data_IF_923091858254
#
_entry.id   IF_923091858254
#
_cell.length_a   1.000
_cell.length_b   1.000
_cell.length_c   1.000
_cell.angle_alpha   90.00
_cell.angle_beta   90.00
_cell.angle_gamma   90.00
#
_symmetry.space_group_name_H-M   'P 1'
#
loop_
_entity.id
_entity.type
_entity.pdbx_description
1 polymer ?
#
# COMPACT_ATOMS: atom_id res chain seq x y z
N UNK A 1 14.42 -16.07 -14.61
CA UNK A 1 13.74 -14.94 -14.67
C UNK A 1 14.18 -12.98 -14.45
N UNK A 2 13.89 -12.49 -15.38
CA UNK A 2 14.42 -11.49 -15.21
C UNK A 2 13.33 -10.37 -14.08
N UNK A 3 14.26 -9.55 -13.12
CA UNK A 3 13.55 -8.77 -12.41
C UNK A 3 13.63 -7.16 -13.04
N UNK A 4 12.48 -6.60 -12.82
CA UNK A 4 11.76 -5.60 -14.06
C UNK A 4 11.88 -4.29 -12.42
N UNK A 5 12.84 -3.29 -12.44
CA UNK A 5 12.62 -2.82 -11.62
C UNK A 5 12.27 -0.94 -12.21
N UNK A 6 11.48 -0.24 -12.02
CA UNK A 6 11.22 1.10 -11.87
C UNK A 6 10.79 1.94 -11.11
N UNK A 7 11.14 3.52 -11.59
CA UNK A 7 10.84 4.74 -11.09
C UNK A 7 11.86 4.75 -9.65
N UNK A 8 13.01 4.53 -9.94
CA UNK A 8 14.41 4.02 -8.88
C UNK A 8 14.57 5.52 -8.81
N UNK A 9 14.85 5.56 -7.43
CA UNK A 9 15.42 6.91 -6.48
C UNK A 9 17.11 7.20 -6.29
N UNK A 10 17.73 6.55 -6.72
CA UNK A 10 18.92 6.33 -6.16
C UNK A 10 18.99 5.09 -4.78
N UNK A 11 17.97 5.31 -4.19
CA UNK A 11 17.95 4.57 -2.64
C UNK A 11 16.84 3.07 -2.56
N UNK A 12 15.52 3.69 -3.86
CA UNK A 12 14.50 2.35 -3.75
C UNK A 12 14.19 2.24 -5.18
N UNK A 13 13.12 1.14 -5.60
CA UNK A 13 12.35 1.40 -6.98
C UNK A 13 10.87 1.86 -6.38
N UNK A 14 10.33 2.20 -7.13
CA UNK A 14 8.76 2.18 -6.38
C UNK A 14 8.24 1.01 -6.82
N UNK A 15 8.39 0.04 -7.78
CA UNK A 15 7.75 -0.62 -7.97
C UNK A 15 9.07 -2.06 -8.53
N UNK A 16 8.61 -3.24 -8.07
CA UNK A 16 9.33 -4.33 -8.46
C UNK A 16 8.76 -5.15 -9.25
N UNK A 17 8.90 -6.10 -10.71
CA UNK A 17 8.08 -7.11 -10.88
C UNK A 17 9.24 -8.11 -11.38
N UNK A 18 8.30 -9.22 -10.88
CA UNK A 18 9.81 -10.53 -10.98
C UNK A 18 8.29 -11.36 -10.73
N UNK A 19 8.51 -12.61 -11.65
CA UNK A 19 7.67 -13.91 -11.68
C UNK A 19 6.34 -13.63 -12.12
N UNK A 20 6.03 -12.66 -12.23
CA UNK A 20 4.15 -12.45 -12.27
C UNK A 20 3.69 -11.80 -10.65
N UNK A 21 4.92 -11.04 -10.64
CA UNK A 21 4.36 -10.60 -9.35
C UNK A 21 4.58 -9.35 -9.03
N UNK A 22 4.16 -7.87 -8.66
CA UNK A 22 4.85 -7.03 -8.21
C UNK A 22 4.75 -6.42 -6.74
N UNK A 23 5.67 -5.92 -6.59
CA UNK A 23 5.86 -5.39 -5.47
C UNK A 23 6.29 -3.48 -5.10
N UNK A 24 5.01 -3.53 -4.28
CA UNK A 24 5.61 -1.52 -4.17
C UNK A 24 5.85 -1.34 -3.03
N UNK A 25 6.85 -0.19 -3.20
CA UNK A 25 7.41 0.47 -2.53
C UNK A 25 6.28 0.79 -1.25
N UNK A 26 6.83 1.22 0.06
CA UNK A 26 5.79 1.47 1.04
C UNK A 26 5.24 3.40 0.54
N UNK A 27 3.82 3.34 0.46
CA UNK A 27 2.34 4.25 0.07
C UNK A 27 2.36 5.21 1.62
N UNK A 28 2.45 6.53 1.39
CA UNK A 28 2.46 7.46 2.36
C UNK A 28 1.51 8.69 1.80
N UNK A 29 1.33 9.31 2.84
CA UNK A 29 0.23 11.02 2.41
C UNK A 29 0.54 11.42 3.88
N UNK A 30 1.14 13.02 3.71
CA UNK A 30 1.54 13.47 4.87
C UNK A 30 0.70 14.70 5.15
N UNK A 31 -0.70 14.70 4.56
CA UNK A 31 -1.66 15.70 4.84
C UNK A 31 -2.94 15.14 5.08
N UNK A 32 -3.79 15.66 6.36
CA UNK A 32 -4.69 15.55 7.17
C UNK A 32 -4.90 14.16 7.68
N UNK A 33 -6.20 14.02 8.15
CA UNK A 33 -6.07 12.83 9.40
C UNK A 33 -5.77 11.46 8.68
N UNK A 34 -6.20 10.18 9.71
CA UNK A 34 -6.28 8.70 9.21
C UNK A 34 -6.55 8.62 8.29
N UNK A 35 -8.04 9.28 8.41
CA UNK A 35 -8.89 8.50 7.26
C UNK A 35 -8.31 9.51 5.78
N UNK A 36 -8.34 10.94 5.64
CA UNK A 36 -7.65 11.21 4.63
C UNK A 36 -6.26 10.76 4.14
N UNK A 37 -5.68 10.42 4.85
CA UNK A 37 -4.18 9.80 4.31
C UNK A 37 -3.90 8.33 3.54
N UNK A 38 -5.14 7.71 4.75
CA UNK A 38 -5.57 6.09 4.47
C UNK A 38 -6.06 5.89 3.21
N UNK A 39 -7.21 7.18 2.34
CA UNK A 39 -7.59 7.33 0.96
C UNK A 39 -7.22 7.71 0.44
N UNK A 40 -5.87 8.58 0.40
CA UNK A 40 -5.04 8.98 -0.47
C UNK A 40 -3.93 7.72 -0.84
N UNK A 41 -3.18 7.08 0.35
CA UNK A 41 -2.54 5.98 -0.09
C UNK A 41 -2.80 4.82 -1.02
N UNK A 42 -4.18 4.41 -0.48
CA UNK A 42 -4.60 3.57 -1.03
C UNK A 42 -4.87 4.33 -2.64
N UNK A 43 -5.17 5.04 -2.91
CA UNK A 43 -5.52 6.10 -4.57
C UNK A 43 -3.98 5.53 -4.96
N UNK A 44 -2.61 6.16 -4.23
CA UNK A 44 -1.62 5.66 -4.83
C UNK A 44 -1.33 4.07 -5.30
N UNK A 45 -1.61 3.92 -4.42
CA UNK A 45 -1.85 2.02 -4.37
C UNK A 45 -2.58 1.82 -5.39
N UNK A 46 -3.72 2.09 -6.03
CA UNK A 46 -4.37 1.99 -7.25
C UNK A 46 -3.64 2.10 -8.19
N UNK A 47 -3.23 3.06 -8.32
CA UNK A 47 -2.89 4.14 -9.46
C UNK A 47 -1.30 2.94 -9.90
N UNK A 48 -0.70 2.79 -8.80
CA UNK A 48 0.57 2.48 -8.90
C UNK A 48 0.34 0.74 -9.95
N UNK A 49 -0.65 -0.15 -9.28
CA UNK A 49 -0.79 -1.25 -9.55
C UNK A 49 -1.46 -0.97 -11.29
N UNK A 50 -1.78 -0.35 -11.06
CA UNK A 50 -2.30 -0.36 -12.58
C UNK A 50 -1.92 0.28 -13.14
N UNK A 51 -0.56 0.55 -13.53
CA UNK A 51 0.80 1.23 -13.79
C UNK A 51 1.28 0.14 -14.53
N UNK A 52 1.57 -0.96 -13.70
CA UNK A 52 2.43 -1.88 -13.73
C UNK A 52 1.53 -3.70 -13.70
N UNK A 53 0.48 -3.60 -14.25
CA UNK A 53 -0.07 -4.76 -14.72
C UNK A 53 -0.85 -5.21 -13.71
N UNK A 54 -1.22 -4.81 -12.85
CA UNK A 54 -2.11 -5.34 -11.85
C UNK A 54 -3.25 -4.64 -11.60
N UNK A 55 -4.09 -4.88 -10.68
CA UNK A 55 -5.04 -4.04 -10.08
C UNK A 55 -5.36 -4.11 -8.56
N UNK A 56 -6.42 -3.41 -7.86
CA UNK A 56 -6.60 -3.56 -6.27
C UNK A 56 -7.14 -5.28 -5.69
N UNK A 57 -7.93 -6.05 -7.21
CA UNK A 57 -8.36 -7.37 -6.60
C UNK A 57 -7.37 -8.44 -7.30
N UNK A 58 -6.50 -7.82 -7.67
CA UNK A 58 -5.05 -9.16 -7.70
C UNK A 58 -3.87 -8.92 -6.69
N UNK A 59 -4.71 -7.80 -5.44
CA UNK A 59 -3.35 -7.78 -4.29
C UNK A 59 -3.22 -9.33 -3.59
N UNK A 60 -2.23 -9.68 -3.14
CA UNK A 60 -1.85 -10.98 -2.28
C UNK A 60 -1.65 -10.50 -0.94
N UNK A 61 -0.63 -9.26 -0.46
CA UNK A 61 -0.30 -9.18 0.61
C UNK A 61 -0.88 -8.12 0.77
N UNK A 62 -0.79 -7.10 2.20
CA UNK A 62 -0.62 -5.88 2.80
C UNK A 62 -0.14 -5.49 4.52
N UNK A 63 0.49 -4.97 3.84
CA UNK A 63 1.21 -4.64 5.25
C UNK A 63 1.19 -3.08 5.61
N UNK A 64 0.38 -2.91 6.92
CA UNK A 64 -0.28 -2.33 7.17
C UNK A 64 0.46 -0.88 8.21
N UNK A 65 0.82 0.09 8.74
CA UNK A 65 2.10 0.39 9.75
C UNK A 65 0.85 1.72 10.38
N UNK A 66 0.43 2.03 11.41
CA UNK A 66 -0.32 3.05 11.88
C UNK A 66 0.52 3.74 13.44
N UNK A 67 1.06 4.88 13.04
CA UNK A 67 2.02 5.54 14.17
C UNK A 67 1.08 5.69 15.17
N UNK A 68 -0.38 5.51 14.76
CA UNK A 68 -0.79 4.77 16.94
C UNK A 68 -2.01 3.87 16.71
N UNK A 69 -2.19 2.92 17.34
CA UNK A 69 -2.89 1.57 17.16
C UNK A 69 -4.50 2.64 17.26
N UNK A 70 -4.55 3.75 17.79
CA UNK A 70 -5.99 4.44 18.07
C UNK A 70 -6.86 4.96 16.89
N UNK A 71 -5.83 4.75 15.79
CA UNK A 71 -6.44 5.11 14.65
C UNK A 71 -6.40 3.67 13.93
N UNK A 72 -6.69 2.49 14.57
CA UNK A 72 -7.17 0.92 14.04
C UNK A 72 -8.57 0.94 13.24
N UNK A 73 -9.20 1.72 13.89
CA UNK A 73 -10.73 1.66 13.69
C UNK A 73 -10.85 2.40 12.56
N UNK A 74 -10.51 4.00 12.48
CA UNK A 74 -10.44 4.91 11.46
C UNK A 74 -10.10 4.63 9.71
N UNK A 75 -8.33 3.66 9.87
CA UNK A 75 -7.85 3.22 8.97
C UNK A 75 -8.97 1.76 8.65
N UNK A 76 -9.43 1.11 9.23
CA UNK A 76 -10.12 -0.08 8.69
C UNK A 76 -11.54 0.50 8.07
N UNK A 77 -12.10 1.50 8.84
CA UNK A 77 -13.57 1.65 7.76
C UNK A 77 -12.88 2.78 6.17
N UNK A 78 -11.83 3.09 6.13
CA UNK A 78 -11.60 3.70 4.77
C UNK A 78 -10.95 2.54 4.06
N UNK A 79 -10.15 1.32 4.48
CA UNK A 79 -9.61 0.19 4.04
C UNK A 79 -11.31 -0.94 3.48
N UNK A 80 -12.20 -0.98 4.14
CA UNK A 80 -13.42 -2.02 4.18
C UNK A 80 -14.42 -1.65 3.19
N UNK A 81 -14.22 0.02 2.78
CA UNK A 81 -14.99 0.42 1.68
C UNK A 81 -14.21 0.43 0.32
N UNK A 82 -12.96 0.27 0.55
CA UNK A 82 -12.29 0.14 -1.04
C UNK A 82 -11.81 -1.08 -1.34
N UNK A 83 -11.78 -2.17 -0.14
CA UNK A 83 -11.57 -3.53 -0.81
C UNK A 83 -12.62 -4.61 -1.41
N UNK A 84 -13.12 -4.88 -2.08
CA UNK A 84 -14.02 -5.59 -3.06
C UNK A 84 -14.58 -6.98 -1.89
N UNK A 85 -15.35 -7.21 -1.73
CA UNK A 85 -15.92 -8.45 -0.80
C UNK A 85 -15.21 -9.86 -1.58
N UNK A 86 -14.67 -10.74 -0.66
CA UNK A 86 -14.10 -12.04 -1.74
C UNK A 86 -12.26 -11.90 -2.33
N UNK A 87 -11.98 -10.63 -2.04
CA UNK A 87 -11.03 -10.51 -2.82
C UNK A 87 -9.43 -9.49 -1.61
N UNK A 88 -10.03 -9.85 -0.32
CA UNK A 88 -9.43 -9.71 0.36
C UNK A 88 -7.98 -10.30 0.45
N UNK A 89 -6.82 -9.11 0.35
CA UNK A 89 -5.53 -10.27 0.50
C UNK A 89 -4.91 -10.48 2.03
N UNK A 90 -4.20 -11.51 1.82
CA UNK A 90 -3.45 -11.24 3.56
C UNK A 90 -3.21 -10.51 3.81
N UNK A 91 -3.30 -9.83 5.47
CA UNK A 91 -2.91 -8.64 5.79
C UNK A 91 -2.58 -8.54 7.14
N UNK A 92 -1.21 -8.16 7.61
CA UNK A 92 -1.16 -7.19 8.67
C UNK A 92 -0.92 -5.85 8.92
N UNK A 93 -1.47 -5.44 10.61
CA UNK A 93 -1.38 -4.07 10.70
C UNK A 93 -0.59 -3.84 11.85
N UNK A 94 0.39 -3.06 12.13
CA UNK A 94 1.26 -2.75 13.30
C UNK A 94 1.43 -1.57 13.24
N UNK A 95 1.88 -1.25 14.97
CA UNK A 95 2.12 -0.02 15.14
C UNK A 95 3.70 0.20 14.80
N UNK A 96 3.92 1.40 14.13
CA UNK A 96 5.32 1.39 14.06
C UNK A 96 5.56 3.23 13.72
N UNK A 97 6.94 3.58 14.40
CA UNK A 97 7.41 5.24 13.99
C UNK A 97 7.69 5.27 12.46
N UNK A 98 7.23 6.25 12.06
CA UNK A 98 7.59 6.40 10.01
C UNK A 98 8.48 7.51 10.04
N UNK A 99 8.73 7.30 9.03
CA UNK A 99 9.70 8.36 8.77
C UNK A 99 9.86 10.20 9.15
N UNK A 100 8.42 10.78 9.32
CA UNK A 100 7.98 11.75 9.30
C UNK A 100 7.03 11.93 10.67
N UNK A 101 7.08 12.79 11.65
CA UNK A 101 5.77 12.60 12.65
C UNK A 101 4.69 12.81 12.06
N UNK A 102 4.55 13.55 10.70
CA UNK A 102 2.84 13.47 10.31
C UNK A 102 2.91 12.99 9.10
N UNK A 103 3.25 11.71 9.18
CA UNK A 103 2.64 10.40 8.34
C UNK A 103 2.08 9.16 9.78
N UNK A 104 0.51 9.25 9.74
CA UNK A 104 -0.28 8.31 10.28
C UNK A 104 -0.35 7.19 9.74
N UNK A 105 -0.32 6.89 8.55
CA UNK A 105 -0.20 5.11 8.26
C UNK A 105 0.61 5.22 6.85
N UNK A 106 0.99 4.09 6.85
CA UNK A 106 2.06 3.59 5.57
C UNK A 106 1.75 2.04 5.40
N UNK A 107 1.27 2.07 4.02
CA UNK A 107 1.13 0.76 3.13
C UNK A 107 1.78 0.29 2.31
N UNK A 108 2.65 -1.23 2.35
CA UNK A 108 3.36 -1.91 1.81
C UNK A 108 2.75 -2.78 0.78
N UNK A 109 2.40 -3.19 -0.38
CA UNK A 109 1.43 -3.93 -1.14
C UNK A 109 2.39 -4.97 -1.72
N UNK A 110 1.88 -6.10 -1.89
CA UNK A 110 2.45 -7.26 -2.54
C UNK A 110 0.99 -7.82 -3.81
N UNK A 111 1.20 -7.46 -5.31
CA UNK A 111 0.10 -8.40 -5.80
C UNK A 111 0.36 -9.07 -7.31
N UNK A 112 -0.54 -9.41 -7.73
CA UNK A 112 -0.07 -10.81 -9.06
C UNK A 112 -0.64 -9.48 -9.92
N UNK A 113 0.55 -10.12 -10.88
CA UNK A 113 0.33 -9.19 -12.77
C UNK A 113 -0.71 -10.22 -13.06
N UNK A 114 -1.63 -9.27 -13.66
CA UNK A 114 -3.14 -10.09 -14.03
C UNK A 114 -2.74 -10.39 -15.82
#
# INVERSE_FOLDING_TARGET
MEIKRYEGTGRMSRAVVHNNTVYLCGQTHAEGDVKEQTEEVLKKVEDLLNKYGSDKNHILSANIYLRDMKDFADMNSVWDAWIEDGNEPARACVEARMARESLLVEITIVAAVK
#
